data_IF_386127092202
#
_entry.id   IF_386127092202
#
_cell.length_a   1.000
_cell.length_b   1.000
_cell.length_c   1.000
_cell.angle_alpha   90.00
_cell.angle_beta   90.00
_cell.angle_gamma   90.00
#
_symmetry.space_group_name_H-M   'P 1'
#
loop_
_entity.id
_entity.type
_entity.pdbx_description
1 polymer ?
#
# COMPACT_ATOMS: atom_id res chain seq x y z
N UNK A 1 21.73 6.01 20.08
CA UNK A 1 20.26 6.57 20.75
C UNK A 1 20.06 7.13 19.45
N UNK A 2 19.10 7.36 18.33
CA UNK A 2 18.48 8.45 17.26
C UNK A 2 17.29 8.87 17.68
N UNK A 3 16.37 7.88 18.75
CA UNK A 3 15.42 8.43 18.86
C UNK A 3 15.12 10.50 19.62
N UNK A 4 15.10 11.12 18.65
CA UNK A 4 14.99 12.46 19.18
C UNK A 4 13.46 12.06 19.57
N UNK A 5 13.58 12.66 20.92
CA UNK A 5 12.39 12.75 22.19
C UNK A 5 11.20 13.57 21.19
N UNK A 6 10.40 12.69 20.60
CA UNK A 6 9.18 13.90 20.30
C UNK A 6 8.07 14.11 21.47
N UNK A 7 8.15 15.42 21.93
CA UNK A 7 6.99 15.64 22.95
C UNK A 7 5.43 16.04 22.24
N UNK A 8 4.55 14.90 23.20
CA UNK A 8 2.98 14.86 22.26
C UNK A 8 2.32 15.45 23.52
N UNK A 9 1.51 16.04 23.22
CA UNK A 9 0.44 17.22 24.04
C UNK A 9 -0.94 15.99 23.94
N UNK A 10 -1.31 15.31 25.42
CA UNK A 10 -2.70 15.16 25.13
C UNK A 10 -3.11 15.65 26.12
N UNK A 11 -4.51 16.67 25.84
CA UNK A 11 -5.36 16.53 27.17
C UNK A 11 -4.82 18.02 27.80
N UNK A 12 -4.04 19.12 27.35
CA UNK A 12 -3.04 19.47 28.15
C UNK A 12 -1.75 18.98 28.90
N UNK A 13 -1.89 17.77 28.84
CA UNK A 13 -0.49 17.16 29.32
C UNK A 13 0.27 16.90 28.13
N UNK A 14 2.07 17.11 28.67
CA UNK A 14 3.05 16.95 27.76
C UNK A 14 3.58 15.97 28.43
N UNK A 15 3.81 14.39 27.33
CA UNK A 15 3.96 13.30 27.47
C UNK A 15 5.29 13.46 26.69
N UNK A 16 5.81 12.28 27.20
CA UNK A 16 7.27 11.76 26.60
C UNK A 16 7.14 11.05 25.68
N UNK A 17 7.75 10.29 24.65
CA UNK A 17 7.01 9.25 23.13
C UNK A 17 7.59 8.15 24.20
N UNK A 18 8.19 8.11 25.38
CA UNK A 18 8.19 6.47 26.16
C UNK A 18 7.28 6.48 27.07
N UNK A 19 6.39 7.81 27.59
CA UNK A 19 5.52 7.51 28.41
C UNK A 19 4.00 6.78 27.69
N UNK A 20 3.48 5.62 27.73
CA UNK A 20 2.50 5.18 27.35
C UNK A 20 1.30 5.49 26.50
N UNK A 21 1.56 5.82 25.34
CA UNK A 21 0.52 6.56 24.21
C UNK A 21 -0.30 5.30 24.50
N UNK A 22 -1.69 5.25 25.07
CA UNK A 22 -2.44 4.70 25.15
C UNK A 22 -2.75 3.58 23.59
N UNK A 23 -2.73 2.49 23.18
CA UNK A 23 -2.93 1.60 22.25
C UNK A 23 -4.66 1.74 21.52
N UNK A 24 -4.30 2.48 20.34
CA UNK A 24 -5.02 3.03 19.89
C UNK A 24 -5.43 4.63 19.79
N UNK A 25 -4.73 5.44 20.03
CA UNK A 25 -4.66 6.80 20.18
C UNK A 25 -4.61 7.12 19.04
N UNK A 26 -5.31 7.95 17.80
CA UNK A 26 -5.22 8.46 16.92
C UNK A 26 -4.58 9.69 16.79
N UNK A 27 -3.05 10.06 16.56
CA UNK A 27 -2.51 11.36 15.89
C UNK A 27 -3.49 12.12 14.63
N UNK A 28 -4.31 12.69 14.97
CA UNK A 28 -5.16 13.71 13.94
C UNK A 28 -4.08 15.08 13.41
N UNK A 29 -3.71 14.58 12.12
CA UNK A 29 -3.18 16.18 12.23
C UNK A 29 -4.32 17.04 11.16
N UNK A 30 -4.39 18.05 11.58
CA UNK A 30 -5.21 18.76 10.79
C UNK A 30 -5.16 19.24 9.26
N UNK A 31 -5.94 18.59 8.49
CA UNK A 31 -5.87 18.79 7.52
C UNK A 31 -6.17 20.04 6.49
N UNK A 32 -6.93 21.15 7.47
CA UNK A 32 -7.14 22.51 7.13
C UNK A 32 -6.95 23.14 8.70
N UNK A 33 -5.90 24.58 8.58
CA UNK A 33 -6.12 25.01 9.37
C UNK A 33 -7.63 25.78 9.62
N UNK A 34 -8.17 25.19 10.86
CA UNK A 34 -9.29 25.69 11.14
C UNK A 34 -10.11 24.32 11.90
N UNK A 35 -9.80 23.17 11.40
CA UNK A 35 -10.26 21.84 11.87
C UNK A 35 -9.38 21.09 12.95
N UNK A 36 -8.15 21.49 13.23
CA UNK A 36 -7.25 21.71 14.53
C UNK A 36 -8.10 22.21 15.46
N UNK A 37 -8.67 23.53 15.59
CA UNK A 37 -9.81 24.39 16.82
C UNK A 37 -10.75 22.90 16.87
N UNK A 38 -11.39 22.82 16.29
CA UNK A 38 -12.67 22.11 16.00
C UNK A 38 -12.28 20.61 16.74
N UNK A 39 -11.27 19.62 16.64
CA UNK A 39 -10.78 18.21 17.12
C UNK A 39 -10.15 18.63 18.25
N UNK A 40 -9.50 19.96 18.78
CA UNK A 40 -8.84 19.97 19.96
C UNK A 40 -10.19 20.27 20.85
N UNK A 41 -11.32 20.84 20.56
CA UNK A 41 -12.22 20.90 21.25
C UNK A 41 -13.39 20.56 21.46
N UNK A 42 -13.78 19.55 20.72
CA UNK A 42 -14.77 18.12 20.95
C UNK A 42 -13.96 17.29 20.73
N UNK A 43 -13.11 16.53 20.84
CA UNK A 43 -12.55 15.35 20.70
C UNK A 43 -11.52 15.23 21.82
N UNK A 44 -11.68 14.88 22.61
CA UNK A 44 -10.55 15.01 24.13
C UNK A 44 -9.86 13.64 24.04
N UNK A 45 -10.14 12.82 23.38
CA UNK A 45 -8.52 11.54 22.47
C UNK A 45 -7.73 12.36 21.63
N UNK A 46 -8.07 13.61 20.99
CA UNK A 46 -7.47 13.63 20.11
C UNK A 46 -5.90 14.10 20.33
N UNK A 47 -5.07 12.96 20.07
CA UNK A 47 -3.54 13.87 20.30
C UNK A 47 -2.62 14.89 18.68
N UNK A 48 -2.54 15.77 19.18
CA UNK A 48 -1.83 16.72 18.59
C UNK A 48 -0.30 16.75 18.57
N UNK A 49 0.56 16.94 17.57
CA UNK A 49 1.81 17.33 17.66
C UNK A 49 2.12 19.19 17.57
N UNK A 50 2.76 19.34 18.21
CA UNK A 50 2.68 21.25 17.50
C UNK A 50 3.90 21.40 17.13
N UNK A 51 4.36 20.29 16.16
CA UNK A 51 5.33 20.12 15.22
C UNK A 51 3.68 20.17 13.68
N UNK A 52 3.98 20.71 12.24
CA UNK A 52 3.07 20.88 11.29
C UNK A 52 3.78 19.80 10.16
N UNK A 53 4.50 18.69 10.90
CA UNK A 53 4.76 17.61 10.34
C UNK A 53 4.15 16.07 11.05
N UNK A 54 3.26 16.25 12.07
CA UNK A 54 2.17 15.39 12.56
C UNK A 54 1.81 14.65 10.87
N UNK A 55 2.37 13.71 10.80
CA UNK A 55 1.72 12.55 9.96
C UNK A 55 1.10 11.65 10.62
N UNK A 56 -0.47 11.22 10.54
CA UNK A 56 -1.00 10.02 10.89
C UNK A 56 -0.29 8.11 10.35
N UNK A 57 0.17 7.61 11.76
CA UNK A 57 0.65 6.38 11.01
C UNK A 57 -0.24 5.48 11.65
N UNK A 58 -1.57 5.45 12.55
CA UNK A 58 -1.87 4.87 13.01
C UNK A 58 -1.38 3.67 14.01
N UNK A 59 -1.92 2.64 13.59
CA UNK A 59 -0.86 1.27 14.66
C UNK A 59 0.47 0.64 13.82
N UNK A 60 1.03 1.58 12.79
CA UNK A 60 2.31 1.58 12.26
C UNK A 60 3.54 2.27 12.58
N UNK A 61 4.71 1.65 12.55
CA UNK A 61 5.84 2.80 12.81
C UNK A 61 6.21 3.91 12.22
N UNK A 62 5.11 4.15 11.09
CA UNK A 62 5.95 5.01 10.13
C UNK A 62 4.59 5.16 8.60
N UNK A 63 4.20 6.64 8.74
CA UNK A 63 3.00 6.76 8.15
C UNK A 63 2.88 6.51 6.83
N UNK A 64 4.06 5.80 5.93
CA UNK A 64 3.86 5.77 4.82
C UNK A 64 3.76 3.95 4.69
N UNK A 65 3.82 3.24 6.20
CA UNK A 65 3.31 2.11 5.64
C UNK A 65 1.58 2.06 5.71
N UNK A 66 1.31 3.22 6.78
CA UNK A 66 0.07 3.20 6.58
C UNK A 66 -0.79 3.30 5.23
N UNK A 67 -0.07 4.04 4.99
CA UNK A 67 -0.10 5.09 3.20
C UNK A 67 -0.55 3.51 2.30
N UNK A 68 0.42 2.55 2.21
CA UNK A 68 0.71 1.31 1.92
C UNK A 68 -0.54 0.65 2.04
N UNK A 69 -1.16 0.83 3.19
CA UNK A 69 -2.29 -0.68 3.39
C UNK A 69 -3.21 0.43 2.81
N UNK A 70 -3.72 1.45 2.69
CA UNK A 70 -4.80 1.91 2.40
C UNK A 70 -4.92 2.08 0.66
N UNK A 71 -3.82 2.13 -0.06
CA UNK A 71 -3.32 2.32 -1.42
C UNK A 71 -4.01 0.85 -1.49
N UNK A 72 -3.66 -0.35 -1.18
CA UNK A 72 -3.87 -1.66 -1.58
C UNK A 72 -5.51 -1.79 -1.33
N UNK A 73 -5.81 -1.83 0.14
CA UNK A 73 -7.21 -2.19 0.62
C UNK A 73 -8.45 -1.45 -0.74
N UNK A 74 -8.03 -0.44 -0.97
CA UNK A 74 -9.29 0.74 -1.95
C UNK A 74 -9.35 -0.05 -3.08
N UNK A 75 -8.64 -0.83 -4.50
CA UNK A 75 -9.44 -1.91 -5.02
C UNK A 75 -9.98 -2.67 -4.61
N UNK A 76 -9.69 -3.34 -3.54
CA UNK A 76 -10.65 -4.59 -3.06
C UNK A 76 -12.07 -4.04 -2.37
N UNK A 77 -11.90 -2.63 -1.88
CA UNK A 77 -13.08 -2.28 -1.03
C UNK A 77 -13.87 -1.44 -2.46
N UNK A 78 -13.39 -0.94 -3.74
CA UNK A 78 -14.03 -0.88 -4.42
C UNK A 78 -15.13 -2.24 -5.10
N UNK A 79 -14.22 -3.32 -4.99
CA UNK A 79 -15.49 -4.71 -5.71
C UNK A 79 -16.19 -5.19 -4.65
N UNK A 80 -15.64 -4.92 -3.43
CA UNK A 80 -16.94 -5.06 -2.28
C UNK A 80 -18.42 -4.35 -2.62
N UNK A 81 -17.95 -2.98 -2.89
CA UNK A 81 -18.97 -2.08 -2.96
C UNK A 81 -20.04 -2.39 -4.24
N UNK A 82 -18.99 -2.21 -5.47
CA UNK A 82 -19.85 -2.92 -6.71
C UNK A 82 -20.53 -3.93 -6.88
N UNK A 83 -20.01 -5.21 -5.88
CA UNK A 83 -21.14 -6.36 -5.90
C UNK A 83 -21.91 -6.74 -4.54
N UNK A 84 -22.29 -5.55 -3.77
CA UNK A 84 -22.88 -5.15 -2.66
C UNK A 84 -23.84 -5.70 -3.06
N UNK A 85 -25.07 -6.73 -2.66
CA UNK A 85 -26.22 -7.19 -2.43
C UNK A 85 -27.32 -6.43 -1.95
N UNK A 86 -27.13 -5.45 -0.49
CA UNK A 86 -27.97 -5.17 0.09
C UNK A 86 -27.45 -3.53 0.19
N UNK A 87 -28.60 -2.82 0.54
CA UNK A 87 -28.29 -1.55 0.46
C UNK A 87 -27.33 -1.28 2.17
N UNK A 88 -27.54 -1.65 3.00
CA UNK A 88 -26.20 -1.85 3.95
C UNK A 88 -25.38 -1.86 3.80
N UNK A 89 -24.76 -3.48 2.82
CA UNK A 89 -23.62 -3.53 2.43
C UNK A 89 -23.22 -2.31 1.90
N UNK A 90 -24.20 -1.61 0.59
CA UNK A 90 -23.40 -0.66 0.11
C UNK A 90 -22.83 0.52 0.81
N UNK A 91 -23.99 1.00 1.81
CA UNK A 91 -23.77 1.99 2.28
C UNK A 91 -22.33 1.71 3.18
N UNK A 92 -22.00 0.29 3.64
CA UNK A 92 -20.77 0.22 4.76
C UNK A 92 -20.31 0.43 4.15
N UNK A 93 -20.03 -0.34 2.60
CA UNK A 93 -18.75 -0.39 1.57
C UNK A 93 -18.24 0.98 1.17
N UNK A 94 -19.24 1.85 1.15
CA UNK A 94 -19.03 3.24 0.87
C UNK A 94 -18.31 3.88 1.74
N UNK A 95 -18.90 3.75 3.06
CA UNK A 95 -18.23 4.55 4.09
C UNK A 95 -16.79 4.11 4.43
N UNK A 96 -16.65 2.46 4.16
CA UNK A 96 -15.50 2.23 4.51
C UNK A 96 -14.03 2.81 2.77
N UNK A 97 -14.85 3.26 1.91
CA UNK A 97 -13.91 3.47 1.08
C UNK A 97 -13.69 5.18 1.33
N UNK A 98 -14.68 5.65 1.72
CA UNK A 98 -14.20 7.24 2.83
C UNK A 98 -12.95 7.05 3.38
N UNK A 99 -13.69 6.24 4.48
CA UNK A 99 -12.40 5.79 5.84
C UNK A 99 -11.06 5.75 5.12
N UNK A 100 -10.96 5.08 4.27
CA UNK A 100 -9.39 4.63 3.63
C UNK A 100 -9.09 5.72 3.06
N UNK A 101 -10.22 6.72 2.04
CA UNK A 101 -9.13 7.80 1.46
C UNK A 101 -9.07 8.99 2.76
N UNK A 102 -9.79 9.31 3.47
CA UNK A 102 -9.17 9.53 4.93
C UNK A 102 -8.31 9.44 5.40
N UNK A 103 -8.11 8.12 6.07
CA UNK A 103 -6.79 7.42 6.21
C UNK A 103 -5.46 7.86 5.54
N UNK A 104 -5.34 7.74 4.23
CA UNK A 104 -4.60 8.11 3.39
C UNK A 104 -4.55 9.20 3.63
N UNK A 105 -5.16 10.10 2.97
CA UNK A 105 -5.22 11.79 3.19
C UNK A 105 -4.03 12.05 4.40
N UNK A 106 -4.99 12.03 5.90
CA UNK A 106 -4.02 11.68 6.98
C UNK A 106 -2.83 11.62 7.20
N UNK A 107 -2.31 10.70 6.03
CA UNK A 107 -0.68 10.28 6.07
C UNK A 107 0.27 11.35 5.47
N UNK A 108 -0.08 12.58 4.61
CA UNK A 108 0.34 13.26 4.01
C UNK A 108 1.64 12.55 3.15
N UNK A 109 1.53 11.29 2.79
CA UNK A 109 2.44 10.79 2.07
C UNK A 109 2.26 11.20 0.33
N UNK A 110 3.44 11.46 0.12
CA UNK A 110 3.51 12.41 -1.74
C UNK A 110 2.97 11.17 -2.50
N UNK A 111 4.03 10.21 -2.08
CA UNK A 111 4.30 9.07 -3.43
C UNK A 111 2.60 8.40 -3.07
N UNK A 112 2.19 8.17 -1.59
CA UNK A 112 1.01 6.99 -1.84
C UNK A 112 -0.19 8.01 -1.97
N UNK A 113 -0.59 9.23 -1.65
CA UNK A 113 -1.60 9.82 -2.37
C UNK A 113 -1.36 9.97 -4.12
N UNK A 114 -0.43 10.32 -4.77
CA UNK A 114 -0.03 10.33 -6.36
C UNK A 114 -0.67 8.45 -6.82
N UNK A 115 0.13 7.84 -6.28
CA UNK A 115 -0.17 6.44 -6.59
C UNK A 115 -1.18 5.68 -6.05
N UNK A 116 -1.85 6.59 -5.44
CA UNK A 116 -3.53 6.18 -5.25
C UNK A 116 -4.67 6.84 -6.46
N UNK A 117 -4.01 8.11 -6.52
CA UNK A 117 -4.79 9.01 -7.24
C UNK A 117 -4.77 8.26 -8.86
N UNK A 118 -3.64 7.71 -9.36
CA UNK A 118 -3.01 6.92 -10.58
C UNK A 118 -4.11 5.69 -10.81
N UNK A 119 -4.00 4.88 -9.77
CA UNK A 119 -4.57 3.86 -9.66
C UNK A 119 -5.97 3.58 -9.70
N UNK A 120 -6.40 5.31 -8.99
CA UNK A 120 -8.33 5.34 -9.20
C UNK A 120 -8.64 6.00 -10.29
N UNK A 121 -7.91 6.58 -11.00
CA UNK A 121 -7.99 6.94 -12.40
C UNK A 121 -8.10 5.77 -13.03
N UNK A 122 -7.19 5.07 -13.46
CA UNK A 122 -6.88 3.96 -14.19
C UNK A 122 -8.52 2.83 -14.03
N UNK A 123 -8.58 2.51 -12.33
CA UNK A 123 -9.69 1.69 -12.19
C UNK A 123 -11.36 2.63 -12.55
N UNK A 124 -11.14 3.64 -13.00
CA UNK A 124 -12.43 4.51 -13.46
C UNK A 124 -12.23 4.31 -14.96
N UNK A 125 -11.28 4.60 -15.39
CA UNK A 125 -11.35 4.39 -16.87
C UNK A 125 -11.37 2.76 -17.14
N UNK A 126 -11.38 1.67 -16.35
CA UNK A 126 -11.57 0.84 -17.30
C UNK A 126 -13.30 0.33 -16.81
N UNK A 127 -13.77 0.74 -15.49
CA UNK A 127 -14.67 0.29 -15.00
C UNK A 127 -15.63 1.28 -14.83
N UNK A 128 -15.52 1.92 -15.39
CA UNK A 128 -17.24 3.08 -15.60
C UNK A 128 -17.45 2.91 -16.84
N UNK A 129 -17.12 1.91 -18.11
CA UNK A 129 -17.79 1.92 -19.47
C UNK A 129 -19.51 1.08 -18.45
N UNK A 130 -19.17 0.28 -17.65
CA UNK A 130 -19.81 -0.68 -17.21
C UNK A 130 -20.79 -0.32 -15.47
N UNK A 131 -19.67 0.65 -14.73
CA UNK A 131 -20.20 0.99 -13.46
C UNK A 131 -20.27 2.49 -13.37
N UNK A 132 -20.58 3.06 -14.53
CA UNK A 132 -19.99 4.96 -14.29
C UNK A 132 -21.20 5.31 -13.15
N UNK A 133 -22.44 4.86 -12.70
CA UNK A 133 -22.69 6.15 -11.51
C UNK A 133 -22.31 5.46 -10.15
N UNK A 134 -22.15 4.27 -9.99
CA UNK A 134 -21.42 3.32 -8.74
C UNK A 134 -20.40 3.96 -8.56
N UNK A 135 -19.04 4.18 -9.50
CA UNK A 135 -17.92 4.70 -9.84
C UNK A 135 -17.55 5.82 -9.72
N UNK A 136 -18.86 6.65 -10.30
CA UNK A 136 -18.81 8.33 -9.56
C UNK A 136 -19.31 8.54 -8.22
N UNK A 137 -20.02 7.70 -7.22
CA UNK A 137 -20.63 7.64 -6.00
C UNK A 137 -19.30 7.39 -5.25
N UNK A 138 -18.33 6.61 -5.65
CA UNK A 138 -17.08 6.53 -4.87
C UNK A 138 -16.15 7.81 -5.35
N UNK A 139 -15.64 7.88 -6.04
CA UNK A 139 -14.35 8.42 -7.12
C UNK A 139 -14.70 9.67 -6.91
N UNK A 140 -16.29 10.45 -6.67
CA UNK A 140 -16.30 12.20 -6.01
C UNK A 140 -15.78 12.30 -5.18
N UNK A 141 -16.43 11.97 -3.60
CA UNK A 141 -15.86 11.68 -2.16
C UNK A 141 -14.59 11.70 -1.87
N UNK A 142 -14.08 10.61 -2.71
CA UNK A 142 -12.19 9.97 -2.74
C UNK A 142 -11.82 11.37 -3.54
N UNK A 143 -12.00 12.12 -4.34
CA UNK A 143 -11.46 13.06 -4.85
C UNK A 143 -11.02 14.56 -4.10
N UNK A 144 -12.48 14.66 -3.69
CA UNK A 144 -12.34 15.90 -2.56
C UNK A 144 -11.97 15.46 -1.03
N UNK A 145 -11.42 14.59 -0.80
CA UNK A 145 -10.61 13.84 0.33
C UNK A 145 -9.34 14.41 -0.15
N UNK A 146 -8.97 13.45 -0.91
CA UNK A 146 -7.51 13.41 -1.12
C UNK A 146 -6.60 14.79 -2.19
N UNK A 147 -7.40 15.08 -3.15
CA UNK A 147 -6.74 16.24 -3.93
C UNK A 147 -6.45 17.59 -2.73
N UNK A 148 -7.42 17.75 -1.93
CA UNK A 148 -6.52 19.09 -1.26
C UNK A 148 -5.23 18.72 -0.18
N UNK A 149 -5.54 17.42 0.21
CA UNK A 149 -3.94 17.06 0.87
C UNK A 149 -2.70 16.96 -0.33
N UNK A 150 -3.29 16.44 -1.68
CA UNK A 150 -2.04 16.57 -2.92
C UNK A 150 -2.15 18.45 -2.59
N UNK A 151 -2.72 18.92 -2.92
CA UNK A 151 -2.68 20.76 -3.22
C UNK A 151 -1.64 21.08 -2.00
N UNK A 152 -2.32 20.99 -0.55
CA UNK A 152 -1.57 21.51 0.28
C UNK A 152 0.10 21.22 0.24
N UNK A 153 0.13 20.01 0.40
CA UNK A 153 1.29 18.80 0.47
C UNK A 153 2.75 19.98 -0.96
N UNK A 154 2.09 19.76 -2.24
CA UNK A 154 2.89 20.25 -3.30
C UNK A 154 2.86 22.10 -3.50
N UNK A 155 1.62 22.66 -2.44
CA UNK A 155 1.81 23.67 -2.99
C UNK A 155 2.69 24.61 -2.02
N UNK A 156 3.05 23.90 -0.44
CA UNK A 156 4.09 24.15 0.19
C UNK A 156 5.52 24.42 -0.47
N UNK A 157 5.69 23.13 -1.41
CA UNK A 157 6.84 23.30 -2.45
C UNK A 157 6.77 23.89 -3.38
N UNK A 158 5.69 24.46 -4.07
CA UNK A 158 5.97 25.51 -4.67
C UNK A 158 5.87 26.94 -3.76
N UNK A 159 5.42 27.26 -2.57
CA UNK A 159 5.35 28.60 -2.22
C UNK A 159 6.98 29.08 -1.69
N UNK A 160 7.34 27.99 -1.24
CA UNK A 160 9.11 28.19 -0.59
C UNK A 160 10.16 28.21 -1.37
N UNK A 161 9.91 28.94 -2.52
CA UNK A 161 11.40 29.71 -3.52
C UNK A 161 12.33 28.25 -3.83
N UNK A 162 11.92 27.42 -3.75
CA UNK A 162 12.85 26.31 -4.37
C UNK A 162 13.50 25.73 -3.40
N UNK A 163 14.14 25.94 -2.14
CA UNK A 163 14.89 25.41 -1.05
C UNK A 163 14.16 25.09 -0.33
N UNK A 164 12.84 24.17 -0.29
CA UNK A 164 12.26 23.44 1.11
C UNK A 164 12.69 22.43 0.40
N UNK A 165 12.16 21.99 2.37
CA UNK A 165 12.71 20.41 2.88
C UNK A 165 12.24 19.25 1.63
N UNK A 166 10.77 19.20 0.81
CA UNK A 166 10.87 18.17 -0.26
C UNK A 166 11.67 18.31 -0.60
N UNK A 167 12.85 19.32 -1.60
CA UNK A 167 13.78 18.79 -2.65
C UNK A 167 14.98 18.43 -1.76
N UNK A 168 15.59 18.60 -0.97
CA UNK A 168 15.61 18.19 0.09
C UNK A 168 15.95 16.76 0.35
N UNK A 169 15.20 16.37 0.24
CA UNK A 169 14.61 14.84 0.44
C UNK A 169 14.46 13.98 -0.93
N UNK A 170 13.96 14.50 -1.85
CA UNK A 170 14.07 14.09 -3.01
C UNK A 170 15.64 14.00 -3.39
N UNK A 171 16.40 14.88 -3.17
CA UNK A 171 18.21 14.64 -3.27
C UNK A 171 18.35 13.95 -2.08
N UNK A 172 17.95 13.59 -1.54
CA UNK A 172 19.09 12.44 -0.07
C UNK A 172 18.28 11.25 -0.71
N UNK A 173 16.82 10.76 -1.33
CA UNK A 173 16.88 9.65 -1.86
C UNK A 173 17.54 9.24 -3.07
N UNK A 174 17.69 10.09 -3.76
CA UNK A 174 18.84 10.10 -5.16
C UNK A 174 20.06 10.01 -5.01
N UNK A 175 21.06 10.27 -4.07
CA UNK A 175 22.33 10.25 -3.25
C UNK A 175 22.37 8.85 -2.49
N UNK A 176 21.41 8.46 -1.61
CA UNK A 176 21.12 7.12 -1.66
C UNK A 176 21.32 6.55 -1.98
N UNK A 177 20.28 6.20 -3.38
CA UNK A 177 20.56 5.29 -5.00
C UNK A 177 21.79 5.57 -4.99
N UNK A 178 22.39 6.49 -5.33
CA UNK A 178 23.87 6.23 -6.20
C UNK A 178 24.76 5.85 -4.83
N UNK A 179 24.77 5.89 -3.86
CA UNK A 179 25.75 5.38 -2.63
C UNK A 179 25.29 3.77 -3.23
N UNK A 180 23.87 3.20 -2.98
CA UNK A 180 23.87 2.02 -2.87
C UNK A 180 24.14 1.17 -4.36
N UNK A 181 24.12 1.92 -5.29
CA UNK A 181 24.06 1.15 -6.60
C UNK A 181 26.10 0.91 -6.74
N UNK A 182 26.72 2.48 -6.26
CA UNK A 182 28.32 2.42 -6.84
C UNK A 182 28.65 1.10 -5.76
N UNK A 183 28.11 1.04 -4.61
CA UNK A 183 28.27 0.03 -3.64
C UNK A 183 28.59 -1.35 -4.36
N UNK A 184 27.47 -1.95 -4.29
CA UNK A 184 26.97 -3.06 -5.49
C UNK A 184 27.38 -3.39 -6.46
N UNK A 185 27.70 -2.15 -7.13
CA UNK A 185 28.84 -2.35 -9.09
C UNK A 185 30.31 -2.35 -8.41
N UNK A 186 30.78 -2.01 -7.45
CA UNK A 186 32.33 -2.29 -6.77
C UNK A 186 32.77 -3.83 -6.46
N UNK A 187 31.56 -4.00 -5.69
CA UNK A 187 31.35 -5.88 -5.11
C UNK A 187 31.04 -6.71 -5.80
N UNK A 188 31.32 -7.64 -6.50
CA UNK A 188 31.27 -8.61 -7.32
C UNK A 188 30.33 -9.60 -6.22
N UNK A 189 30.48 -9.78 -4.92
CA UNK A 189 29.76 -10.86 -4.16
C UNK A 189 28.25 -10.18 -4.18
N UNK A 190 28.22 -8.87 -3.61
CA UNK A 190 27.11 -7.69 -3.12
C UNK A 190 26.42 -7.83 -4.57
N UNK A 191 27.25 -7.64 -5.80
CA UNK A 191 26.49 -7.71 -6.82
C UNK A 191 24.95 -8.71 -6.93
N UNK A 192 25.85 -10.30 -7.12
CA UNK A 192 25.24 -11.43 -7.16
C UNK A 192 24.24 -12.34 -6.36
N UNK A 193 24.60 -12.15 -5.09
CA UNK A 193 24.38 -12.71 -4.22
C UNK A 193 23.98 -11.99 -2.76
N UNK A 194 24.42 -10.47 -2.89
CA UNK A 194 23.66 -9.53 -2.14
C UNK A 194 25.06 -9.62 -0.53
N UNK A 195 24.36 -8.65 0.36
CA UNK A 195 24.59 -8.65 1.90
C UNK A 195 24.64 -9.45 2.97
N UNK A 196 22.98 -9.78 2.53
CA UNK A 196 22.05 -10.74 3.79
C UNK A 196 21.26 -9.69 3.39
N UNK A 197 20.01 -10.27 3.76
CA UNK A 197 18.75 -9.81 3.90
C UNK A 197 18.22 -9.74 5.79
N UNK A 198 17.75 -8.27 5.60
CA UNK A 198 17.27 -7.58 6.78
C UNK A 198 17.49 -6.19 7.06
N UNK A 199 17.82 -5.56 6.61
CA UNK A 199 18.07 -3.80 5.81
C UNK A 199 19.38 -3.58 7.36
N UNK A 200 19.72 -4.19 7.97
CA UNK A 200 20.77 -4.06 9.26
C UNK A 200 22.33 -3.21 8.08
N UNK A 201 22.79 -4.44 7.19
CA UNK A 201 24.02 -4.31 6.35
C UNK A 201 23.88 -3.07 5.32
N UNK A 202 22.39 -2.66 4.47
CA UNK A 202 22.16 -1.55 3.65
C UNK A 202 22.32 -0.09 5.02
N UNK A 203 21.89 -0.48 6.17
CA UNK A 203 21.96 0.83 6.84
C UNK A 203 23.84 1.10 7.13
N UNK A 204 24.45 0.32 7.98
CA UNK A 204 25.95 -0.06 8.00
C UNK A 204 26.41 0.49 6.53
N UNK A 205 26.48 -0.24 5.74
CA UNK A 205 27.10 0.04 4.21
C UNK A 205 26.49 2.27 4.06
N UNK A 206 25.87 2.35 3.93
CA UNK A 206 25.15 3.94 3.83
C UNK A 206 25.88 4.90 4.87
N UNK A 207 26.13 4.79 6.19
CA UNK A 207 26.60 4.90 7.23
C UNK A 207 28.12 5.58 7.45
N UNK A 208 28.81 4.10 7.11
CA UNK A 208 30.64 4.10 7.36
C UNK A 208 30.49 3.89 6.12
N UNK A 209 30.14 3.95 4.83
CA UNK A 209 30.89 4.34 3.40
C UNK A 209 30.69 5.37 2.71
N UNK A 210 29.20 5.76 3.56
CA UNK A 210 29.02 7.11 2.47
C UNK A 210 28.16 7.95 3.67
N UNK A 211 28.76 7.95 5.06
CA UNK A 211 28.17 8.80 5.91
C UNK A 211 26.83 9.40 5.63
N UNK A 212 25.89 8.49 5.39
CA UNK A 212 24.15 8.69 5.36
C UNK A 212 24.09 7.90 6.46
N UNK A 213 23.57 8.91 7.49
CA UNK A 213 23.15 8.09 8.49
C UNK A 213 21.40 7.65 8.18
N UNK A 214 21.44 6.57 7.19
CA UNK A 214 19.76 6.52 6.82
C UNK A 214 20.00 4.97 7.07
N UNK A 215 18.29 4.27 7.29
CA UNK A 215 18.36 2.99 7.54
C UNK A 215 18.07 1.68 6.56
N UNK A 216 17.83 2.35 5.01
CA UNK A 216 17.43 1.60 4.07
C UNK A 216 17.48 2.29 2.85
N UNK A 217 17.62 1.94 1.69
CA UNK A 217 17.64 2.28 0.23
C UNK A 217 16.46 3.38 -0.02
N UNK A 218 15.03 3.49 0.46
CA UNK A 218 13.56 3.65 0.16
C UNK A 218 13.47 3.11 -1.42
N UNK A 219 13.61 2.34 -1.70
CA UNK A 219 13.10 1.59 -3.11
C UNK A 219 13.47 0.37 -2.66
N UNK A 220 12.39 -0.69 -2.89
CA UNK A 220 12.39 -2.03 -2.75
C UNK A 220 13.00 -2.88 -3.80
N UNK A 221 13.25 -2.49 -5.02
CA UNK A 221 14.09 -3.31 -6.07
C UNK A 221 16.11 -2.78 -5.60
N UNK A 222 16.19 -1.22 -4.94
CA UNK A 222 17.52 -1.03 -4.64
C UNK A 222 18.29 -2.23 -3.81
N UNK A 223 17.16 -1.47 -2.55
CA UNK A 223 17.18 -2.83 -1.31
C UNK A 223 17.38 -3.79 -1.50
N UNK A 224 16.77 -4.47 -2.32
CA UNK A 224 16.74 -6.12 -2.48
C UNK A 224 18.04 -6.54 -3.41
N UNK A 225 18.50 -5.34 -4.39
CA UNK A 225 19.72 -5.58 -4.81
C UNK A 225 21.07 -5.84 -4.11
N UNK A 226 20.82 -4.69 -3.15
CA UNK A 226 21.90 -5.07 -1.55
C UNK A 226 21.93 -5.93 -1.14
N UNK A 227 20.36 -6.72 -0.41
CA UNK A 227 20.29 -7.49 0.53
C UNK A 227 20.30 -8.74 -0.48
N UNK A 228 19.95 -9.52 -1.56
CA UNK A 228 19.97 -10.61 -2.19
C UNK A 228 20.39 -10.76 -3.34
N UNK A 229 21.23 -9.36 -3.51
CA UNK A 229 21.82 -9.39 -5.03
C UNK A 229 20.90 -9.60 -6.36
N UNK A 230 21.40 -10.10 -7.20
CA UNK A 230 20.58 -9.71 -9.10
C UNK A 230 20.17 -11.19 -8.88
N UNK A 231 20.76 -12.30 -8.03
CA UNK A 231 19.76 -13.76 -8.45
C UNK A 231 18.07 -13.38 -7.39
N UNK A 232 18.03 -12.87 -6.04
CA UNK A 232 17.09 -12.62 -5.51
C UNK A 232 16.28 -11.71 -6.26
N UNK A 233 16.95 -10.72 -6.92
CA UNK A 233 15.70 -9.54 -7.85
C UNK A 233 15.60 -10.79 -9.09
N UNK A 234 15.85 -11.07 -9.36
CA UNK A 234 15.28 -12.42 -10.69
C UNK A 234 14.33 -13.32 -9.97
N UNK A 235 14.98 -13.96 -9.16
CA UNK A 235 13.80 -15.01 -7.98
C UNK A 235 12.30 -14.17 -7.83
N UNK A 236 12.59 -12.78 -7.09
CA UNK A 236 11.36 -12.16 -6.75
C UNK A 236 10.78 -11.91 -8.59
N UNK A 237 11.18 -11.29 -9.24
CA UNK A 237 10.36 -11.05 -10.44
C UNK A 237 9.79 -12.26 -11.02
N UNK A 238 10.74 -13.28 -10.96
CA UNK A 238 10.01 -14.32 -11.75
C UNK A 238 8.71 -14.86 -10.80
N UNK A 239 8.55 -14.65 -9.21
CA UNK A 239 7.48 -15.19 -8.16
C UNK A 239 5.97 -13.71 -8.63
N UNK A 240 6.55 -12.34 -8.82
CA UNK A 240 5.84 -11.35 -9.51
C UNK A 240 5.15 -11.86 -10.63
N UNK A 241 5.88 -11.91 -12.05
CA UNK A 241 5.08 -11.99 -12.98
C UNK A 241 4.30 -12.75 -12.89
N UNK A 242 4.73 -14.20 -12.67
CA UNK A 242 4.14 -16.16 -12.62
C UNK A 242 3.01 -15.55 -11.67
N UNK A 243 2.85 -14.97 -10.71
CA UNK A 243 1.45 -14.21 -9.92
C UNK A 243 0.44 -13.58 -10.54
N UNK A 244 0.81 -12.95 -11.42
CA UNK A 244 0.70 -11.61 -11.94
C UNK A 244 -0.02 -12.23 -13.23
N UNK A 245 0.70 -12.74 -14.16
CA UNK A 245 0.28 -13.61 -15.26
C UNK A 245 -0.87 -15.07 -14.96
N UNK A 246 -0.65 -15.50 -13.52
CA UNK A 246 -1.72 -16.35 -13.20
C UNK A 246 -3.44 -15.72 -13.56
N UNK A 247 -3.41 -14.37 -12.64
CA UNK A 247 -4.49 -13.51 -13.14
C UNK A 247 -4.92 -13.17 -14.51
N UNK A 248 -3.89 -12.89 -15.11
CA UNK A 248 -4.59 -12.73 -16.81
C UNK A 248 -4.50 -13.47 -17.60
N UNK A 249 -4.60 -14.77 -16.97
CA UNK A 249 -4.57 -16.13 -18.01
C UNK A 249 -6.14 -16.52 -17.74
N UNK A 250 -7.03 -15.67 -16.83
CA UNK A 250 -8.09 -16.29 -16.42
C UNK A 250 -9.03 -15.45 -17.33
N UNK A 251 -9.80 -16.12 -18.14
CA UNK A 251 -10.67 -16.10 -19.42
C UNK A 251 -12.30 -16.32 -18.63
N UNK A 252 -13.03 -15.14 -18.43
CA UNK A 252 -14.54 -15.74 -18.02
C UNK A 252 -15.10 -14.68 -18.59
N UNK A 253 -16.43 -15.06 -19.00
CA UNK A 253 -17.16 -14.20 -19.62
C UNK A 253 -18.25 -13.56 -17.98
N UNK A 254 -17.99 -14.07 -16.53
CA UNK A 254 -18.52 -13.69 -15.42
C UNK A 254 -17.92 -12.11 -14.95
N UNK A 255 -18.49 -11.36 -15.11
CA UNK A 255 -18.48 -9.67 -14.80
C UNK A 255 -18.07 -9.65 -13.49
N UNK A 256 -18.65 -10.30 -12.69
CA UNK A 256 -17.96 -10.04 -10.65
C UNK A 256 -16.74 -10.58 -11.37
N UNK A 257 -16.26 -11.76 -11.44
CA UNK A 257 -14.74 -12.74 -11.47
C UNK A 257 -13.75 -11.91 -11.84
N UNK A 258 -14.26 -10.95 -13.16
CA UNK A 258 -13.52 -10.48 -14.17
C UNK A 258 -12.98 -9.05 -13.12
N UNK A 259 -14.05 -8.05 -12.69
CA UNK A 259 -13.69 -7.38 -11.38
C UNK A 259 -13.09 -7.71 -10.63
N UNK A 260 -13.00 -8.81 -10.05
CA UNK A 260 -12.13 -9.52 -8.58
C UNK A 260 -10.63 -9.50 -8.88
N UNK A 261 -10.60 -10.32 -10.39
CA UNK A 261 -9.09 -10.10 -10.62
C UNK A 261 -8.71 -8.74 -11.30
N UNK A 262 -9.27 -7.79 -12.04
CA UNK A 262 -8.86 -6.64 -12.79
C UNK A 262 -8.44 -5.70 -10.83
N UNK A 263 -8.95 -6.09 -9.84
CA UNK A 263 -9.12 -5.05 -8.83
C UNK A 263 -7.84 -5.94 -7.73
N UNK A 264 -8.15 -7.23 -7.55
CA UNK A 264 -7.02 -7.93 -7.01
C UNK A 264 -5.24 -7.46 -7.54
N UNK A 265 -5.25 -7.51 -9.06
CA UNK A 265 -4.40 -6.99 -9.86
C UNK A 265 -3.85 -5.97 -9.68
N UNK A 266 -4.85 -4.88 -9.94
CA UNK A 266 -4.45 -3.23 -9.48
C UNK A 266 -4.40 -2.89 -7.74
N UNK A 267 -4.22 -3.70 -6.99
CA UNK A 267 -4.01 -3.83 -5.72
C UNK A 267 -2.30 -4.12 -5.66
N UNK A 268 -2.22 -5.35 -6.39
CA UNK A 268 -0.94 -5.87 -6.55
C UNK A 268 0.61 -5.01 -7.19
N UNK A 269 -0.28 -4.01 -8.27
CA UNK A 269 0.46 -3.18 -9.33
C UNK A 269 1.12 -2.19 -8.01
N UNK A 270 -0.07 -1.69 -7.33
CA UNK A 270 -0.47 -0.50 -6.75
C UNK A 270 0.94 -0.62 -5.37
N UNK A 271 0.75 -1.75 -5.06
CA UNK A 271 1.54 -1.85 -3.64
C UNK A 271 3.18 -2.21 -4.03
N UNK A 272 3.47 -2.63 -5.18
CA UNK A 272 4.67 -3.39 -6.08
C UNK A 272 5.42 -1.18 -6.45
N UNK A 273 4.53 -0.59 -7.09
CA UNK A 273 4.56 1.09 -7.57
C UNK A 273 4.63 2.04 -6.14
N UNK A 274 4.15 1.22 -4.76
CA UNK A 274 4.50 2.36 -4.16
C UNK A 274 5.63 1.62 -3.27
N UNK A 275 6.03 0.61 -3.30
CA UNK A 275 7.70 -0.23 -3.06
C UNK A 275 8.71 0.72 -3.73
N UNK A 276 8.34 1.22 -4.58
CA UNK A 276 9.44 2.27 -5.60
C UNK A 276 9.71 3.23 -4.83
N UNK A 277 8.96 3.67 -4.16
CA UNK A 277 8.79 4.89 -3.37
C UNK A 277 9.44 4.98 -2.20
N UNK A 278 9.67 3.80 -1.23
CA UNK A 278 9.63 3.58 -0.17
C UNK A 278 9.78 1.71 0.04
N UNK A 279 10.89 1.59 0.66
CA UNK A 279 11.33 0.18 1.31
C UNK A 279 10.11 -0.38 2.14
N UNK A 280 9.18 -1.21 1.82
CA UNK A 280 8.02 -1.27 2.58
C UNK A 280 8.34 -2.35 3.19
N UNK A 281 9.11 -3.49 2.50
CA UNK A 281 9.41 -5.00 3.31
C UNK A 281 9.89 -4.56 4.10
N UNK A 282 10.98 -4.06 5.35
CA UNK A 282 11.56 -3.60 6.35
C UNK A 282 10.31 -3.94 7.59
N UNK A 283 9.07 -4.15 6.79
CA UNK A 283 8.07 -4.34 7.91
C UNK A 283 6.86 -5.63 7.76
N UNK A 284 7.07 -6.18 9.01
CA UNK A 284 6.45 -7.40 8.99
C UNK A 284 4.89 -7.51 8.20
N UNK A 285 3.86 -6.54 8.91
CA UNK A 285 2.67 -6.14 8.47
C UNK A 285 3.04 -6.32 6.52
N UNK A 286 3.78 -5.77 6.16
CA UNK A 286 3.51 -5.43 4.98
C UNK A 286 4.10 -6.81 4.21
N UNK A 287 4.32 -7.44 4.76
CA UNK A 287 5.37 -8.64 4.12
C UNK A 287 4.08 -9.41 4.03
N UNK A 288 3.28 -9.47 4.98
CA UNK A 288 2.68 -10.44 5.34
C UNK A 288 1.34 -10.47 4.49
N UNK A 289 1.35 -8.93 4.48
CA UNK A 289 0.27 -7.97 3.06
C UNK A 289 0.51 -8.81 1.95
N UNK A 290 1.75 -8.82 0.81
CA UNK A 290 2.10 -9.05 0.17
C UNK A 290 2.00 -10.51 -0.04
N UNK A 291 2.22 -11.45 0.71
CA UNK A 291 2.22 -12.81 1.03
C UNK A 291 1.01 -12.67 0.57
N UNK A 292 -0.39 -12.15 1.30
CA UNK A 292 -1.87 -12.53 1.47
C UNK A 292 -2.39 -12.23 -0.07
N UNK A 293 -1.95 -11.02 -0.46
CA UNK A 293 -2.30 -10.69 -2.47
C UNK A 293 -1.49 -11.52 -3.12
N UNK A 294 -0.39 -12.59 -2.87
CA UNK A 294 0.07 -13.50 -3.80
C UNK A 294 -1.03 -14.74 -3.52
N UNK A 295 -1.26 -15.42 -2.51
CA UNK A 295 -2.01 -16.40 -2.06
C UNK A 295 -3.35 -16.00 -2.45
N UNK A 296 -3.69 -14.87 -2.53
CA UNK A 296 -5.26 -14.46 -3.52
C UNK A 296 -5.16 -14.93 -4.40
N UNK A 297 -4.11 -14.25 -5.57
CA UNK A 297 -4.39 -14.33 -6.79
C UNK A 297 -4.09 -15.98 -7.07
N UNK A 298 -3.01 -16.65 -6.49
CA UNK A 298 -3.19 -18.00 -6.32
C UNK A 298 -4.69 -18.53 -6.37
N UNK A 299 -5.01 -18.39 -5.33
CA UNK A 299 -6.38 -18.71 -5.06
C UNK A 299 -7.81 -18.53 -6.13
N UNK A 300 -7.59 -17.70 -6.27
CA UNK A 300 -8.53 -17.04 -7.47
C UNK A 300 -8.31 -17.94 -8.84
N UNK A 301 -6.86 -17.94 -9.21
CA UNK A 301 -6.45 -18.25 -10.55
C UNK A 301 -6.65 -19.87 -10.53
N UNK A 302 -7.15 -20.94 -9.49
CA UNK A 302 -6.73 -22.29 -9.18
C UNK A 302 -8.83 -22.11 -9.13
N UNK A 303 -9.30 -21.11 -8.38
CA UNK A 303 -10.98 -21.27 -8.59
C UNK A 303 -11.88 -20.76 -10.20
N UNK A 304 -10.61 -20.42 -10.62
CA UNK A 304 -11.18 -19.84 -12.09
C UNK A 304 -10.84 -20.45 -13.06
N UNK A 305 -9.82 -21.44 -12.93
CA UNK A 305 -9.09 -22.34 -13.88
C UNK A 305 -10.22 -22.88 -15.01
N UNK A 306 -10.85 -22.88 -15.92
CA UNK A 306 -11.49 -23.49 -17.23
C UNK A 306 -10.98 -25.18 -16.62
N UNK A 307 -9.63 -25.62 -16.86
CA UNK A 307 -9.29 -27.24 -16.80
C UNK A 307 -9.96 -27.57 -15.15
N UNK A 308 -9.56 -27.14 -14.19
CA UNK A 308 -10.12 -27.43 -12.97
C UNK A 308 -11.56 -27.71 -13.08
N UNK A 309 -12.45 -26.42 -13.49
CA UNK A 309 -14.02 -26.89 -13.56
C UNK A 309 -14.67 -27.53 -14.68
N UNK A 310 -13.44 -27.83 -15.43
CA UNK A 310 -13.97 -28.96 -16.83
C UNK A 310 -14.02 -30.32 -15.88
N UNK A 311 -12.85 -30.66 -15.68
CA UNK A 311 -12.59 -31.87 -14.66
C UNK A 311 -13.47 -32.35 -13.53
N UNK A 312 -13.80 -31.15 -12.90
CA UNK A 312 -15.02 -31.27 -11.49
C UNK A 312 -16.25 -31.43 -12.19
N UNK A 313 -16.38 -31.04 -13.09
CA UNK A 313 -17.84 -31.24 -13.63
C UNK A 313 -17.85 -32.63 -15.03
N UNK A 314 -16.84 -32.81 -15.08
CA UNK A 314 -16.67 -34.18 -15.76
C UNK A 314 -17.06 -35.79 -14.72
N UNK A 315 -15.83 -35.13 -13.38
CA UNK A 315 -16.17 -36.00 -12.09
C UNK A 315 -17.43 -36.31 -11.38
N UNK A 316 -18.15 -34.94 -11.75
CA UNK A 316 -19.43 -34.93 -11.22
C UNK A 316 -20.48 -36.02 -11.89
N UNK A 317 -20.45 -35.79 -13.34
CA UNK A 317 -21.03 -36.40 -14.17
C UNK A 317 -21.26 -37.62 -14.04
N UNK A 318 -19.94 -37.90 -13.63
CA UNK A 318 -19.09 -40.01 -13.72
C UNK A 318 -19.58 -40.36 -12.55
N UNK A 319 -19.89 -39.40 -11.30
CA UNK A 319 -20.44 -39.95 -10.29
C UNK A 319 -21.93 -39.94 -10.32
N UNK A 320 -23.04 -39.18 -10.63
CA UNK A 320 -23.94 -39.54 -11.34
C UNK A 320 -24.38 -40.65 -12.04
N UNK A 321 -23.69 -40.73 -12.95
CA UNK A 321 -23.64 -41.99 -13.88
C UNK A 321 -23.82 -43.69 -12.98
N UNK A 322 -22.64 -43.71 -12.46
CA UNK A 322 -22.17 -44.39 -11.44
C UNK A 322 -23.75 -44.46 -10.46
N UNK A 323 -24.12 -43.96 -9.47
CA UNK A 323 -25.07 -43.38 -8.67
C UNK A 323 -26.13 -43.68 -9.29
N UNK A 324 -26.33 -43.68 -10.50
CA UNK A 324 -27.49 -44.14 -11.38
C UNK A 324 -27.75 -45.51 -11.76
N UNK A 325 -26.55 -46.04 -12.48
CA UNK A 325 -26.44 -47.83 -12.70
C UNK A 325 -26.85 -48.36 -11.18
N UNK A 326 -26.48 -47.87 -10.12
CA UNK A 326 -26.10 -48.88 -9.00
C UNK A 326 -27.60 -48.37 -8.51
N UNK A 327 -28.68 -47.77 -8.75
CA UNK A 327 -30.02 -47.29 -8.50
C UNK A 327 -30.81 -48.49 -9.36
N UNK A 328 -30.49 -48.63 -10.49
CA UNK A 328 -31.33 -49.91 -11.61
C UNK A 328 -30.60 -51.06 -11.59
N UNK A 329 -30.15 -51.69 -10.74
CA UNK A 329 -29.86 -52.73 -10.30
C UNK A 329 -30.36 -53.03 -8.93
#
# INVERSE_FOLDING_TARGET
DVYKRQTVQICGYTLNRYDCIPDGAVLVTPLYKGLDKFVYTHLPFAISTKTFDSRASGTFSNPNLLATHMVIAYPISIYLFLNAKTKKQKVLCFLANVLISAGLSSTLTRAGCVIALAGWVFMFIVLCRRYWKQMLTIFLPTIAVIVPSILTRYGIIFSSGGNGEAKKSSVAHFNIWESLIDYVLSHTRAFFIGTGFGCEETGNILKYMYNLDKPHAHNFVIEFWVELGVVGIILLGILLIWSAGKLLEINTNNSRKLTLVFCVFTSLVLYLGFGLSDFIFNSPKQMIFLFLLLGLTQSISYCYDKTVITDARTLERAARKEIRNTLNQ
#
